data_IF_257579817551
#
_entry.id   IF_257579817551
#
_cell.length_a   1.000
_cell.length_b   1.000
_cell.length_c   1.000
_cell.angle_alpha   90.00
_cell.angle_beta   90.00
_cell.angle_gamma   90.00
#
_symmetry.space_group_name_H-M   'P 1'
#
loop_
_entity.id
_entity.type
_entity.pdbx_description
1 polymer ?
#
# COMPACT_ATOMS: atom_id res chain seq x y z
N UNK A 1 31.30 -23.95 56.25
CA UNK A 1 32.03 -24.07 55.33
C UNK A 1 31.19 -24.78 54.17
N UNK A 2 30.48 -23.34 53.54
CA UNK A 2 29.68 -23.21 52.87
C UNK A 2 29.94 -22.76 51.35
N UNK A 3 30.13 -23.68 50.30
CA UNK A 3 30.58 -23.53 48.82
C UNK A 3 29.39 -22.84 48.44
N UNK A 4 29.32 -21.41 48.11
CA UNK A 4 28.52 -21.34 47.01
C UNK A 4 29.05 -21.69 45.79
N UNK A 5 28.21 -22.45 44.97
CA UNK A 5 28.66 -22.59 43.69
C UNK A 5 28.20 -21.66 42.61
N UNK A 6 28.51 -20.82 42.32
CA UNK A 6 27.96 -19.46 41.32
C UNK A 6 28.17 -20.07 40.11
N UNK A 7 27.21 -21.13 39.20
CA UNK A 7 27.52 -21.43 37.64
C UNK A 7 26.56 -20.11 37.53
N UNK A 8 27.75 -18.94 36.20
CA UNK A 8 27.02 -18.37 35.52
C UNK A 8 26.47 -18.65 34.19
N UNK A 9 25.36 -19.40 34.21
CA UNK A 9 24.52 -19.53 33.31
C UNK A 9 24.36 -18.08 32.29
N UNK A 10 25.20 -17.91 31.39
CA UNK A 10 25.00 -17.05 30.69
C UNK A 10 24.37 -17.29 29.28
N UNK A 11 23.56 -18.21 29.27
CA UNK A 11 22.58 -18.51 27.98
C UNK A 11 21.85 -17.36 27.80
N UNK A 12 22.43 -16.82 26.83
CA UNK A 12 21.99 -15.75 26.03
C UNK A 12 20.98 -16.12 24.76
N UNK A 13 19.78 -16.63 25.83
CA UNK A 13 18.55 -17.93 25.15
C UNK A 13 17.60 -16.49 24.56
N UNK A 14 18.45 -15.79 23.34
CA UNK A 14 17.20 -14.83 22.27
C UNK A 14 16.30 -15.52 21.59
N UNK A 15 15.76 -16.26 23.03
CA UNK A 15 14.20 -17.77 22.38
C UNK A 15 13.38 -16.17 22.07
N UNK A 16 13.51 -15.54 20.97
CA UNK A 16 12.37 -14.43 19.72
C UNK A 16 11.18 -15.12 20.29
N UNK A 17 10.30 -14.93 21.57
CA UNK A 17 9.11 -15.39 21.72
C UNK A 17 8.17 -14.97 20.28
N UNK A 18 7.79 -16.20 19.80
CA UNK A 18 7.22 -16.18 18.38
C UNK A 18 5.89 -15.14 18.95
N UNK A 19 5.33 -13.98 18.23
CA UNK A 19 3.64 -13.80 18.12
C UNK A 19 2.77 -14.48 18.21
N UNK A 20 2.96 -15.89 17.76
CA UNK A 20 2.00 -16.76 17.93
C UNK A 20 0.99 -16.80 19.04
N UNK A 21 0.99 -15.85 20.00
CA UNK A 21 -0.27 -15.98 20.89
C UNK A 21 -1.88 -16.21 19.97
N UNK A 22 -2.41 -17.29 20.14
CA UNK A 22 -3.62 -17.47 19.49
C UNK A 22 -4.32 -16.57 18.44
N UNK A 23 -3.67 -15.92 17.81
CA UNK A 23 -3.94 -14.99 16.34
C UNK A 23 -4.62 -15.94 15.35
N UNK A 24 -5.56 -15.64 14.99
CA UNK A 24 -6.45 -16.47 13.57
C UNK A 24 -7.19 -18.11 14.06
N UNK A 25 -7.56 -18.36 15.61
CA UNK A 25 -8.73 -19.22 16.09
C UNK A 25 -9.80 -18.94 15.33
N UNK A 26 -10.44 -19.51 15.60
CA UNK A 26 -11.82 -19.81 15.24
C UNK A 26 -13.13 -18.51 15.38
N UNK A 27 -12.46 -17.94 16.42
CA UNK A 27 -13.03 -16.52 17.14
C UNK A 27 -12.53 -15.20 15.75
N UNK A 28 -11.35 -15.20 16.40
CA UNK A 28 -10.80 -14.24 14.88
C UNK A 28 -10.95 -14.22 13.66
N UNK A 29 -11.53 -15.80 12.87
CA UNK A 29 -12.12 -15.69 12.08
C UNK A 29 -13.34 -14.90 11.72
N UNK A 30 -14.12 -14.99 12.74
CA UNK A 30 -15.50 -14.81 12.75
C UNK A 30 -15.16 -13.00 13.20
N UNK A 31 -14.56 -12.40 13.92
CA UNK A 31 -14.37 -10.98 14.51
C UNK A 31 -14.11 -10.81 12.91
N UNK A 32 -12.68 -10.99 12.30
CA UNK A 32 -12.70 -10.65 10.81
C UNK A 32 -13.24 -10.63 9.60
N UNK A 33 -14.39 -12.21 9.99
CA UNK A 33 -15.23 -11.98 8.84
C UNK A 33 -16.56 -11.08 8.93
N UNK A 34 -17.02 -10.41 10.45
CA UNK A 34 -17.64 -9.37 11.27
C UNK A 34 -17.64 -7.90 10.40
N UNK A 35 -15.94 -7.65 10.58
CA UNK A 35 -15.58 -6.39 10.16
C UNK A 35 -15.89 -6.18 8.87
N UNK A 36 -15.44 -7.15 7.82
CA UNK A 36 -15.06 -7.28 6.84
C UNK A 36 -16.46 -6.68 6.46
N UNK A 37 -17.59 -7.69 6.63
CA UNK A 37 -19.14 -7.27 6.06
C UNK A 37 -19.61 -5.83 6.97
N UNK A 38 -19.52 -5.55 7.93
CA UNK A 38 -19.58 -4.13 8.29
C UNK A 38 -19.05 -2.76 7.12
N UNK A 39 -17.37 -3.22 6.88
CA UNK A 39 -17.02 -2.60 6.25
C UNK A 39 -17.62 -2.54 4.82
N UNK A 40 -18.01 -3.60 3.76
CA UNK A 40 -18.58 -3.84 3.47
C UNK A 40 -20.02 -3.49 2.83
N UNK A 41 -21.15 -3.88 3.43
CA UNK A 41 -21.83 -3.28 4.26
C UNK A 41 -22.07 -1.59 4.27
N UNK A 42 -21.65 -1.04 5.08
CA UNK A 42 -20.98 1.22 5.40
C UNK A 42 -20.54 1.25 3.83
N UNK A 43 -19.48 0.98 3.57
CA UNK A 43 -19.20 1.60 2.59
C UNK A 43 -19.59 1.52 1.22
N UNK A 44 -20.13 0.46 0.73
CA UNK A 44 -20.85 -0.23 -0.49
C UNK A 44 -21.97 0.47 -0.66
N UNK A 45 -23.03 0.18 0.58
CA UNK A 45 -24.22 1.01 1.10
C UNK A 45 -23.74 2.97 0.46
N UNK A 46 -22.40 3.17 0.96
CA UNK A 46 -22.22 5.06 0.99
C UNK A 46 -21.59 4.75 -0.72
N UNK A 47 -21.11 3.99 -1.48
CA UNK A 47 -20.57 4.09 -2.35
C UNK A 47 -21.65 4.19 -3.73
N UNK A 48 -22.90 3.07 -3.43
CA UNK A 48 -23.89 2.76 -3.65
C UNK A 48 -25.21 4.44 -3.80
N UNK A 49 -24.86 4.81 -2.81
CA UNK A 49 -26.13 6.22 -2.93
C UNK A 49 -25.06 7.33 -3.28
N UNK A 50 -23.78 6.92 -3.35
CA UNK A 50 -22.92 8.26 -4.45
C UNK A 50 -22.72 7.72 -5.66
N UNK A 51 -23.37 6.52 -6.40
CA UNK A 51 -23.07 6.18 -7.57
C UNK A 51 -23.85 7.49 -9.30
N UNK A 52 -23.12 7.74 -9.55
CA UNK A 52 -23.71 8.48 -10.69
C UNK A 52 -22.83 7.76 -12.15
N UNK A 53 -23.73 7.36 -12.89
CA UNK A 53 -22.64 6.29 -14.34
C UNK A 53 -21.98 7.33 -14.83
N UNK A 54 -22.18 8.35 -14.82
CA UNK A 54 -21.12 9.73 -15.49
C UNK A 54 -20.37 10.38 -14.43
N UNK A 55 -20.56 10.31 -13.17
CA UNK A 55 -19.70 10.95 -12.56
C UNK A 55 -18.16 10.34 -12.07
N UNK A 56 -16.91 10.89 -12.71
CA UNK A 56 -16.15 10.39 -12.81
C UNK A 56 -15.48 10.50 -11.81
N UNK A 57 -15.33 9.46 -10.72
CA UNK A 57 -14.11 8.60 -10.05
C UNK A 57 -13.41 9.89 -9.45
N UNK A 58 -12.88 10.31 -8.28
CA UNK A 58 -11.96 11.98 -7.70
C UNK A 58 -11.00 11.59 -8.39
N UNK A 59 -9.81 12.75 -8.80
CA UNK A 59 -8.45 12.42 -9.27
C UNK A 59 -8.41 11.65 -10.44
N UNK A 60 -7.15 10.53 -9.93
CA UNK A 60 -6.52 9.98 -11.20
C UNK A 60 -7.19 8.65 -11.81
N UNK A 61 -8.75 8.69 -10.88
CA UNK A 61 -9.28 7.71 -11.36
C UNK A 61 -9.61 7.09 -12.81
N UNK A 62 -9.91 7.86 -13.66
CA UNK A 62 -10.62 8.15 -15.17
C UNK A 62 -8.99 6.94 -16.08
N UNK A 63 -7.75 7.65 -15.52
CA UNK A 63 -6.84 6.58 -16.16
C UNK A 63 -7.00 5.54 -16.02
N UNK A 64 -7.25 5.07 -14.61
CA UNK A 64 -6.97 3.19 -14.40
C UNK A 64 -8.30 2.68 -14.75
N UNK A 65 -8.96 3.30 -15.00
CA UNK A 65 -10.60 3.03 -15.56
C UNK A 65 -9.90 2.80 -17.17
N UNK A 66 -9.65 3.79 -17.95
CA UNK A 66 -8.87 3.80 -19.00
C UNK A 66 -8.16 2.58 -19.54
N UNK A 67 -7.22 2.33 -18.73
CA UNK A 67 -6.24 1.35 -18.32
C UNK A 67 -7.15 0.35 -18.87
N UNK A 68 -7.89 -0.34 -17.84
CA UNK A 68 -9.15 -1.57 -17.63
C UNK A 68 -9.61 -1.25 -18.75
N UNK A 69 -10.26 -0.50 -19.37
CA UNK A 69 -11.20 -0.65 -20.57
C UNK A 69 -10.18 -0.98 -21.92
N UNK A 70 -8.25 -0.57 -22.45
CA UNK A 70 -8.20 -0.64 -23.42
C UNK A 70 -7.12 -2.26 -22.85
N UNK A 71 -7.09 -2.70 -21.54
CA UNK A 71 -6.57 -4.03 -21.56
C UNK A 71 -7.82 -5.38 -21.71
N UNK A 72 -9.25 -4.73 -21.26
CA UNK A 72 -10.44 -5.63 -21.43
C UNK A 72 -10.32 -5.50 -23.09
N UNK A 73 -11.31 -4.50 -23.83
CA UNK A 73 -11.50 -4.10 -25.09
C UNK A 73 -10.50 -4.19 -26.41
N UNK A 74 -9.31 -4.13 -25.93
CA UNK A 74 -8.06 -3.68 -26.79
C UNK A 74 -7.03 -4.48 -26.67
N UNK A 75 -7.07 -5.51 -25.74
CA UNK A 75 -5.69 -6.39 -25.00
C UNK A 75 -4.35 -5.73 -25.37
N UNK A 76 -4.85 -4.22 -25.07
CA UNK A 76 -3.48 -3.73 -25.16
C UNK A 76 -3.28 -2.69 -23.46
N UNK A 77 -2.10 -1.86 -23.16
CA UNK A 77 -2.14 -0.91 -21.92
C UNK A 77 -1.75 0.70 -22.87
N UNK A 78 -2.15 0.46 -24.08
CA UNK A 78 -2.21 2.02 -24.78
C UNK A 78 -3.41 2.53 -24.69
N UNK A 79 -3.30 3.61 -24.28
CA UNK A 79 -4.38 4.52 -23.99
C UNK A 79 -4.82 5.36 -25.49
N UNK A 80 -4.09 5.88 -25.96
CA UNK A 80 -3.90 6.57 -27.02
C UNK A 80 -5.72 6.49 -28.09
N UNK A 81 -6.33 5.26 -28.09
CA UNK A 81 -7.76 5.61 -28.14
C UNK A 81 -8.95 5.61 -27.09
N UNK A 82 -8.51 6.00 -26.14
CA UNK A 82 -9.65 6.04 -24.89
C UNK A 82 -9.75 7.32 -24.65
N UNK A 83 -8.63 8.23 -24.58
CA UNK A 83 -8.01 9.51 -24.09
C UNK A 83 -8.96 10.58 -24.86
N UNK A 84 -10.35 10.64 -25.31
CA UNK A 84 -10.92 11.92 -25.88
C UNK A 84 -10.20 13.00 -25.43
N UNK A 85 -10.30 13.94 -26.61
CA UNK A 85 -9.28 15.79 -26.29
C UNK A 85 -7.72 15.25 -26.36
N UNK A 86 -7.14 14.28 -26.18
CA UNK A 86 -5.76 14.30 -26.53
C UNK A 86 -4.96 14.67 -25.51
N UNK A 87 -3.48 15.46 -25.49
CA UNK A 87 -2.67 15.74 -24.93
C UNK A 87 -3.16 17.25 -24.26
N UNK A 88 -4.10 18.19 -24.67
CA UNK A 88 -4.67 19.02 -23.99
C UNK A 88 -4.85 18.88 -23.04
N UNK A 89 -5.77 17.87 -22.94
CA UNK A 89 -6.64 17.16 -21.80
C UNK A 89 -6.24 16.55 -20.70
N UNK A 90 -5.27 15.66 -21.12
CA UNK A 90 -4.33 14.72 -20.42
C UNK A 90 -3.16 14.56 -20.45
N UNK A 91 -2.80 15.62 -20.54
CA UNK A 91 -1.34 16.18 -20.58
C UNK A 91 -0.64 15.74 -19.04
N UNK A 92 0.38 14.98 -18.12
CA UNK A 92 0.73 14.78 -16.83
C UNK A 92 0.12 13.53 -16.54
N UNK A 93 -1.01 12.93 -17.03
CA UNK A 93 -1.31 11.74 -16.66
C UNK A 93 -0.88 10.59 -17.53
N UNK A 94 0.14 10.40 -18.20
CA UNK A 94 -0.11 9.65 -19.26
C UNK A 94 1.72 9.80 -19.40
N UNK A 95 2.22 8.61 -20.03
CA UNK A 95 4.15 8.31 -20.12
C UNK A 95 4.19 8.02 -21.78
N UNK A 96 4.67 8.65 -21.77
CA UNK A 96 5.75 8.48 -23.25
C UNK A 96 6.12 6.90 -23.96
N UNK A 97 5.63 6.07 -24.32
CA UNK A 97 6.11 5.00 -24.67
C UNK A 97 7.82 5.02 -25.53
N UNK A 98 8.44 3.57 -25.62
CA UNK A 98 9.48 3.12 -26.27
C UNK A 98 9.18 3.65 -28.26
N UNK A 99 7.93 3.17 -28.30
CA UNK A 99 7.69 3.57 -29.94
C UNK A 99 6.74 4.81 -30.08
N UNK A 100 6.69 5.09 -29.28
CA UNK A 100 5.62 6.93 -29.47
C UNK A 100 4.35 6.31 -29.01
N UNK A 101 3.55 5.02 -28.15
CA UNK A 101 2.37 4.68 -27.25
C UNK A 101 2.35 5.42 -26.15
N UNK A 102 1.34 5.87 -25.83
CA UNK A 102 0.90 6.44 -24.82
C UNK A 102 0.71 5.29 -23.69
N UNK A 103 1.17 5.21 -22.41
CA UNK A 103 0.89 4.37 -21.54
C UNK A 103 0.51 5.07 -20.24
N UNK A 104 -0.05 4.55 -19.18
CA UNK A 104 -0.65 5.34 -17.84
C UNK A 104 0.51 5.82 -17.20
N UNK A 105 0.34 6.87 -16.78
CA UNK A 105 1.68 7.26 -15.71
C UNK A 105 1.58 6.03 -14.62
N UNK A 106 0.42 5.55 -14.50
CA UNK A 106 0.17 5.17 -13.00
C UNK A 106 0.21 3.53 -13.26
N UNK A 107 0.75 2.48 -11.89
CA UNK A 107 0.57 1.59 -12.56
C UNK A 107 -0.43 0.47 -12.55
N UNK A 108 -0.17 -0.64 -13.29
CA UNK A 108 -0.72 -1.48 -14.19
C UNK A 108 -1.30 -2.17 -13.31
N UNK A 109 -0.92 -3.30 -12.11
CA UNK A 109 -1.56 -3.93 -11.75
C UNK A 109 -2.97 -4.11 -10.74
N UNK A 110 -3.28 -2.86 -10.35
CA UNK A 110 -4.39 -2.44 -10.04
C UNK A 110 -5.48 -2.69 -11.16
N UNK A 111 -5.32 -2.14 -12.46
CA UNK A 111 -6.05 -2.12 -13.76
C UNK A 111 -6.32 -3.59 -13.81
N UNK A 112 -5.01 -4.00 -14.02
CA UNK A 112 -5.55 -5.82 -14.40
C UNK A 112 -6.45 -6.25 -13.65
N UNK A 113 -6.29 -6.15 -12.15
CA UNK A 113 -6.90 -7.14 -11.12
C UNK A 113 -8.43 -6.49 -11.49
N UNK A 114 -8.95 -5.35 -11.72
CA UNK A 114 -10.58 -4.61 -11.84
C UNK A 114 -11.06 -5.61 -12.87
N UNK A 115 -9.99 -5.67 -14.12
CA UNK A 115 -10.53 -6.60 -15.51
C UNK A 115 -11.95 -7.75 -15.26
N UNK A 116 -11.95 -8.28 -14.48
CA UNK A 116 -12.90 -9.70 -14.16
C UNK A 116 -13.94 -9.02 -13.49
N UNK A 117 -14.19 -7.90 -12.40
CA UNK A 117 -14.88 -6.92 -11.98
C UNK A 117 -15.49 -6.00 -13.11
N UNK A 118 -14.68 -5.12 -14.21
CA UNK A 118 -14.86 -4.79 -14.74
C UNK A 118 -16.10 -5.35 -15.86
N UNK A 119 -15.66 -6.90 -16.16
CA UNK A 119 -16.15 -7.63 -17.08
C UNK A 119 -17.28 -8.77 -16.66
N UNK A 120 -17.90 -8.58 -15.44
CA UNK A 120 -19.05 -9.09 -14.80
C UNK A 120 -19.95 -8.27 -14.60
N UNK A 121 -19.66 -7.08 -13.97
CA UNK A 121 -20.65 -5.83 -13.06
C UNK A 121 -20.79 -4.27 -14.16
N UNK A 122 -19.57 -4.28 -15.33
CA UNK A 122 -19.43 -3.06 -15.89
C UNK A 122 -18.44 -2.17 -14.70
N UNK A 123 -19.00 -0.49 -15.07
CA UNK A 123 -18.37 0.18 -14.39
C UNK A 123 -18.87 0.39 -12.82
N UNK A 124 -20.07 0.04 -12.06
CA UNK A 124 -20.34 -0.82 -10.66
C UNK A 124 -18.76 -1.93 -10.44
N UNK A 125 -18.54 -2.78 -11.13
CA UNK A 125 -17.45 -3.23 -10.48
C UNK A 125 -16.08 -2.98 -10.22
N UNK A 126 -15.77 -1.27 -10.41
CA UNK A 126 -14.52 -0.95 -9.60
C UNK A 126 -15.25 -0.35 -8.42
N UNK A 127 -15.93 0.05 -8.12
CA UNK A 127 -16.59 0.65 -7.31
C UNK A 127 -16.82 -0.82 -5.77
N UNK A 128 -17.05 -1.81 -6.39
CA UNK A 128 -17.23 -3.24 -5.83
C UNK A 128 -15.82 -3.63 -5.45
N UNK A 129 -14.45 -3.15 -6.50
CA UNK A 129 -13.07 -3.84 -6.42
C UNK A 129 -12.51 -3.10 -5.14
N UNK A 130 -12.96 -1.37 -4.92
CA UNK A 130 -12.40 -0.83 -4.35
C UNK A 130 -13.12 -1.03 -2.78
N UNK A 131 -14.39 -1.32 -2.43
CA UNK A 131 -14.97 -1.83 -1.30
C UNK A 131 -14.18 -2.78 -0.78
N UNK A 132 -14.39 -4.44 -1.76
CA UNK A 132 -13.78 -4.94 -1.16
C UNK A 132 -11.88 -5.16 -1.01
N UNK A 133 -11.26 -4.04 -1.65
CA UNK A 133 -9.86 -4.13 -0.94
C UNK A 133 -9.91 -3.28 0.57
N UNK A 134 -10.96 -2.10 0.53
CA UNK A 134 -10.76 -1.66 2.03
C UNK A 134 -11.30 -2.38 3.05
N UNK A 135 -12.36 -3.29 2.81
CA UNK A 135 -12.83 -4.51 4.19
C UNK A 135 -11.55 -5.62 4.23
N UNK A 136 -11.29 -5.93 3.03
CA UNK A 136 -10.14 -6.89 3.31
C UNK A 136 -8.36 -6.62 4.18
N UNK A 137 -8.42 -4.57 3.33
CA UNK A 137 -7.74 -4.09 4.60
C UNK A 137 -7.91 -3.91 6.53
N UNK A 138 -9.27 -3.62 6.07
CA UNK A 138 -10.06 -3.30 7.67
C UNK A 138 -9.39 -5.16 8.90
N UNK A 139 -9.46 -5.94 7.41
CA UNK A 139 -9.59 -7.01 8.12
C UNK A 139 -8.22 -7.31 8.95
N UNK A 140 -6.99 -6.73 7.94
CA UNK A 140 -5.38 -6.88 7.91
C UNK A 140 -4.97 -6.25 9.22
N UNK A 141 -5.19 -4.94 8.99
CA UNK A 141 -5.12 -4.13 10.36
C UNK A 141 -5.67 -4.78 11.25
N UNK A 142 -6.92 -5.41 11.68
CA UNK A 142 -7.46 -5.66 12.48
C UNK A 142 -6.49 -7.38 13.25
N UNK A 143 -5.91 -8.31 11.96
CA UNK A 143 -4.77 -9.00 11.86
C UNK A 143 -3.62 -8.73 12.57
N UNK A 144 -2.96 -7.78 12.25
CA UNK A 144 -2.24 -6.95 12.41
C UNK A 144 -1.82 -6.39 14.14
N UNK A 145 -3.22 -5.63 14.99
CA UNK A 145 -3.69 -5.25 15.54
C UNK A 145 -3.69 -6.12 17.06
N UNK A 146 -4.00 -7.74 16.44
CA UNK A 146 -4.38 -8.61 17.35
C UNK A 146 -3.15 -9.40 17.97
N UNK A 147 -1.89 -9.27 17.42
CA UNK A 147 -0.38 -9.00 17.59
C UNK A 147 -0.30 -8.84 18.60
N UNK A 148 -0.76 -7.97 19.09
CA UNK A 148 -0.42 -6.79 20.26
C UNK A 148 -1.54 -6.81 21.31
N UNK A 149 -3.01 -6.36 20.67
CA UNK A 149 -3.72 -6.16 21.61
C UNK A 149 -4.86 -7.32 21.67
N UNK A 150 -5.61 -7.28 22.57
CA UNK A 150 -7.09 -7.82 22.78
C UNK A 150 -7.89 -7.96 21.80
N UNK A 151 -8.71 -8.99 21.35
CA UNK A 151 -9.58 -9.00 20.33
C UNK A 151 -10.62 -7.38 20.09
N UNK A 152 -11.43 -7.23 21.08
CA UNK A 152 -12.15 -6.44 20.75
C UNK A 152 -11.41 -5.00 20.94
N UNK A 153 -9.96 -4.57 21.54
CA UNK A 153 -9.39 -3.60 21.18
C UNK A 153 -8.70 -3.82 19.59
N UNK A 154 -8.32 -4.48 19.17
CA UNK A 154 -7.98 -4.97 17.81
C UNK A 154 -9.02 -4.56 16.88
N UNK A 155 -10.39 -4.51 16.91
CA UNK A 155 -11.36 -4.61 16.14
C UNK A 155 -11.72 -2.94 16.23
N UNK A 156 -11.73 -2.50 17.31
CA UNK A 156 -12.16 -0.81 17.96
C UNK A 156 -11.26 -0.18 16.55
N UNK A 157 -9.60 -0.76 17.08
CA UNK A 157 -8.83 0.00 16.51
C UNK A 157 -8.84 0.46 15.03
N UNK A 158 -8.75 -1.51 14.12
CA UNK A 158 -9.12 -1.66 12.77
C UNK A 158 -10.00 -0.73 11.98
N UNK A 159 -11.56 -0.35 13.08
CA UNK A 159 -13.10 -0.19 12.43
C UNK A 159 -12.24 1.61 12.79
N UNK A 160 -11.99 2.05 13.78
CA UNK A 160 -11.29 3.86 13.87
C UNK A 160 -10.39 3.99 12.96
N UNK A 161 -9.11 3.23 12.38
CA UNK A 161 -8.26 3.28 11.41
C UNK A 161 -9.23 3.41 10.02
N UNK A 162 -10.07 2.78 9.86
CA UNK A 162 -11.18 2.99 8.04
C UNK A 162 -11.83 4.12 8.42
N UNK A 163 -12.75 4.32 9.60
CA UNK A 163 -13.82 5.85 9.21
C UNK A 163 -12.80 6.77 9.78
N UNK A 164 -12.47 6.65 11.05
CA UNK A 164 -11.48 8.21 11.45
C UNK A 164 -10.04 8.61 10.65
N UNK A 165 -9.96 8.05 10.10
CA UNK A 165 -8.65 8.35 8.79
C UNK A 165 -9.36 8.70 7.42
N UNK A 166 -8.40 9.49 6.52
CA UNK A 166 -8.70 9.67 4.84
C UNK A 166 -8.92 8.27 4.53
N UNK A 167 -9.32 7.48 4.51
CA UNK A 167 -9.30 5.74 4.65
C UNK A 167 -10.93 5.58 3.71
N UNK A 168 -11.78 6.65 5.00
CA UNK A 168 -13.01 6.61 4.87
C UNK A 168 -13.91 7.81 3.18
N UNK A 169 -12.54 8.32 2.83
CA UNK A 169 -12.94 8.87 0.88
C UNK A 169 -12.52 7.88 0.09
N UNK A 170 -11.84 6.64 0.28
CA UNK A 170 -11.46 5.63 -0.75
C UNK A 170 -12.64 4.82 -0.95
N UNK A 171 -14.14 5.17 -0.48
CA UNK A 171 -15.24 4.43 -1.00
C UNK A 171 -15.70 4.57 -2.40
N UNK A 172 -15.24 5.55 -3.01
CA UNK A 172 -15.44 6.08 -4.05
C UNK A 172 -14.23 6.49 -5.21
N UNK A 173 -13.03 6.11 -4.69
CA UNK A 173 -11.90 6.60 -5.02
C UNK A 173 -11.19 5.47 -5.65
N UNK A 174 -10.81 5.07 -6.60
CA UNK A 174 -10.17 3.74 -7.30
C UNK A 174 -8.84 3.88 -7.33
N UNK A 175 -8.15 3.34 -6.56
CA UNK A 175 -6.59 4.20 -6.74
C UNK A 175 -6.26 2.59 -5.85
N UNK A 176 -4.56 2.86 -7.09
CA UNK A 176 -3.38 2.06 -6.52
C UNK A 176 -2.92 2.11 -5.30
N UNK A 177 -2.92 2.91 -4.34
CA UNK A 177 -2.65 3.24 -3.00
C UNK A 177 -3.08 2.45 -2.15
N UNK A 178 -4.82 1.74 -2.33
CA UNK A 178 -5.25 1.42 -1.09
C UNK A 178 -4.70 0.19 -1.22
N UNK A 179 -4.99 -0.77 -2.44
CA UNK A 179 -4.18 -1.66 -2.72
C UNK A 179 -2.79 -1.89 -2.49
N UNK A 180 -2.13 -1.10 -2.58
CA UNK A 180 -0.74 -1.09 -2.37
C UNK A 180 -0.33 -1.20 -1.01
N UNK A 181 -0.96 -0.41 -0.16
CA UNK A 181 -1.39 -0.56 0.96
C UNK A 181 -2.08 -1.52 1.96
N UNK A 182 -3.11 -2.47 1.61
CA UNK A 182 -3.22 -3.81 1.81
C UNK A 182 -2.25 -4.84 1.22
N UNK A 183 -1.30 -4.75 0.48
CA UNK A 183 -0.68 -5.69 0.28
C UNK A 183 0.88 -5.28 1.00
N UNK A 184 1.30 -4.00 1.75
CA UNK A 184 2.34 -3.92 2.43
C UNK A 184 2.09 -4.61 3.97
N UNK A 185 0.63 -4.02 4.14
CA UNK A 185 0.05 -4.48 5.42
C UNK A 185 0.02 -5.93 5.39
N UNK A 186 -0.40 -6.91 4.36
CA UNK A 186 -0.70 -8.13 4.57
C UNK A 186 0.78 -8.72 4.38
N UNK A 187 1.80 -8.21 4.06
CA UNK A 187 3.32 -8.65 3.33
C UNK A 187 3.69 -8.38 5.00
N UNK A 188 3.71 -7.35 5.96
CA UNK A 188 3.87 -6.71 7.21
C UNK A 188 3.56 -7.99 8.40
N UNK A 189 2.14 -8.08 7.83
CA UNK A 189 1.68 -8.95 8.74
C UNK A 189 2.08 -10.97 8.54
N UNK A 190 2.65 -10.94 7.60
CA UNK A 190 3.25 -12.08 6.97
C UNK A 190 4.30 -12.48 8.14
N UNK A 191 5.02 -11.66 7.50
CA UNK A 191 6.73 -11.23 7.65
C UNK A 191 6.75 -11.48 9.33
N UNK A 192 5.94 -10.73 10.29
CA UNK A 192 5.38 -10.94 11.99
C UNK A 192 5.37 -12.08 12.27
N UNK A 193 4.62 -12.83 11.34
CA UNK A 193 4.20 -13.91 11.35
C UNK A 193 5.62 -15.59 11.31
N UNK A 194 6.49 -14.92 11.14
CA UNK A 194 7.53 -15.66 10.49
C UNK A 194 7.73 -16.32 9.47
N UNK A 195 6.33 -15.99 8.27
CA UNK A 195 6.53 -16.35 7.09
C UNK A 195 7.16 -15.35 6.00
N UNK A 196 8.20 -15.18 6.09
CA UNK A 196 9.45 -14.97 5.54
C UNK A 196 9.51 -15.08 3.41
N UNK A 197 8.93 -16.20 3.03
CA UNK A 197 8.88 -16.41 1.82
C UNK A 197 7.43 -15.41 1.15
N UNK A 198 6.27 -15.93 2.49
CA UNK A 198 5.12 -15.30 1.39
C UNK A 198 4.55 -13.64 1.93
N UNK A 199 5.34 -13.26 3.14
CA UNK A 199 5.81 -11.92 3.45
C UNK A 199 6.73 -10.60 2.35
N UNK A 200 8.18 -11.52 1.75
CA UNK A 200 8.91 -11.32 0.58
C UNK A 200 8.32 -10.91 -0.30
N UNK A 201 7.61 -11.91 -0.82
CA UNK A 201 6.45 -11.95 -2.24
C UNK A 201 5.38 -10.54 -2.52
N UNK A 202 4.72 -10.98 -1.48
CA UNK A 202 3.20 -9.89 -1.20
C UNK A 202 4.20 -8.36 -0.76
N UNK A 203 4.72 -8.12 0.11
CA UNK A 203 5.89 -6.86 -0.18
C UNK A 203 6.21 -6.60 -1.71
N UNK A 204 6.56 -7.18 -2.39
CA UNK A 204 7.16 -7.15 -3.86
C UNK A 204 5.90 -6.93 -4.71
N UNK A 205 4.91 -7.26 -4.74
CA UNK A 205 3.92 -7.00 -5.26
C UNK A 205 3.11 -5.78 -5.03
N UNK A 206 3.35 -4.66 -3.68
CA UNK A 206 3.03 -4.38 -3.04
C UNK A 206 4.06 -2.63 -4.00
N UNK A 207 5.20 -3.11 -4.03
CA UNK A 207 5.81 -1.92 -4.88
C UNK A 207 5.57 -2.15 -6.72
N UNK A 208 5.20 -3.52 -7.33
CA UNK A 208 4.43 -3.67 -8.09
C UNK A 208 2.98 -2.99 -8.18
N UNK A 209 2.30 -2.64 -7.14
CA UNK A 209 1.25 -1.81 -7.16
C UNK A 209 1.42 -0.72 -7.13
N UNK A 210 2.29 -0.13 -6.07
CA UNK A 210 3.39 1.07 -6.13
C UNK A 210 4.71 1.82 -5.42
N UNK A 211 5.16 1.95 -6.80
CA UNK A 211 6.67 2.43 -6.93
C UNK A 211 6.79 2.49 -5.11
N UNK A 212 6.51 3.40 -4.80
CA UNK A 212 6.80 3.96 -3.55
C UNK A 212 7.24 3.08 -2.33
N UNK A 213 6.06 1.51 -2.27
CA UNK A 213 6.61 1.36 -1.39
C UNK A 213 8.11 0.17 -1.67
N UNK A 214 8.49 0.58 -2.42
CA UNK A 214 10.16 -0.26 -3.00
C UNK A 214 10.88 0.35 -1.39
N UNK A 215 10.59 1.48 -0.96
CA UNK A 215 11.09 1.97 0.51
C UNK A 215 10.93 1.24 1.51
N UNK A 216 9.68 0.24 1.66
CA UNK A 216 9.44 -0.38 2.43
C UNK A 216 10.50 -1.74 2.94
N UNK A 217 10.67 -2.25 2.00
CA UNK A 217 11.67 -3.27 1.41
C UNK A 217 12.90 -3.58 2.71
N UNK A 218 13.76 -2.59 2.65
CA UNK A 218 15.33 -2.38 3.54
C UNK A 218 14.52 -2.69 4.75
N UNK A 219 13.56 -2.04 5.78
CA UNK A 219 12.98 -2.34 6.70
C UNK A 219 12.34 -3.68 7.03
N UNK A 220 11.62 -3.80 6.12
CA UNK A 220 11.38 -5.52 6.13
C UNK A 220 12.11 -6.41 6.08
N UNK A 221 13.36 -6.62 5.63
CA UNK A 221 14.42 -7.47 4.95
C UNK A 221 15.62 -7.26 6.53
N UNK A 222 15.39 -6.17 7.21
CA UNK A 222 16.43 -6.11 8.16
C UNK A 222 15.27 -6.87 9.42
N UNK A 223 13.80 -6.36 9.75
CA UNK A 223 13.30 -7.50 10.29
C UNK A 223 13.30 -8.99 10.00
N UNK A 224 13.16 -9.45 9.04
CA UNK A 224 13.59 -10.27 8.29
C UNK A 224 14.76 -11.34 8.60
N UNK A 225 15.86 -10.70 8.60
CA UNK A 225 17.25 -10.80 9.11
C UNK A 225 17.10 -11.23 10.88
N UNK A 226 16.34 -10.38 11.70
CA UNK A 226 16.57 -10.21 12.73
C UNK A 226 15.82 -11.18 13.42
N UNK A 227 14.59 -11.75 13.08
CA UNK A 227 13.99 -13.00 12.65
C UNK A 227 14.07 -13.96 12.51
N UNK A 228 14.73 -14.23 11.31
CA UNK A 228 15.20 -15.91 10.61
C UNK A 228 16.52 -15.71 10.31
N UNK A 229 17.25 -14.49 10.85
CA UNK A 229 18.97 -14.85 10.43
C UNK A 229 18.65 -14.83 8.90
N UNK A 230 20.06 -14.67 8.40
CA UNK A 230 20.56 -14.80 7.23
C UNK A 230 19.56 -15.91 6.12
N UNK A 231 18.66 -17.13 6.11
CA UNK A 231 17.66 -17.80 5.81
C UNK A 231 16.63 -17.21 5.47
N UNK A 232 16.16 -16.55 6.57
CA UNK A 232 14.77 -16.09 6.56
C UNK A 232 15.23 -14.40 5.26
N UNK A 233 15.98 -13.18 5.77
CA UNK A 233 16.39 -12.93 4.69
C UNK A 233 16.76 -12.99 3.55
N UNK A 234 17.36 -13.71 3.01
CA UNK A 234 17.10 -14.68 1.63
C UNK A 234 16.16 -15.13 0.97
N UNK A 235 15.44 -15.90 1.76
CA UNK A 235 13.75 -16.50 1.21
C UNK A 235 13.07 -15.35 1.20
N UNK A 236 13.10 -14.10 1.97
CA UNK A 236 12.20 -12.86 1.60
C UNK A 236 12.42 -12.00 0.47
N UNK A 237 13.83 -11.95 0.25
CA UNK A 237 14.75 -11.17 -0.83
C UNK A 237 14.16 -12.51 -2.13
N UNK A 238 14.56 -13.08 -2.35
CA UNK A 238 14.38 -14.01 -3.53
C UNK A 238 12.80 -14.33 -3.94
N UNK A 239 11.96 -14.36 -2.67
CA UNK A 239 10.43 -14.44 -2.94
C UNK A 239 9.78 -12.82 -3.64
N UNK A 240 10.54 -11.89 -2.99
CA UNK A 240 10.88 -10.37 -3.38
C UNK A 240 10.83 -10.32 -4.75
N UNK A 241 12.00 -11.03 -5.59
CA UNK A 241 12.36 -11.13 -6.89
C UNK A 241 11.45 -11.40 -7.95
N UNK A 242 10.61 -12.25 -7.59
CA UNK A 242 9.30 -12.44 -8.67
C UNK A 242 8.37 -11.03 -9.10
N UNK A 243 7.94 -10.45 -8.37
CA UNK A 243 7.00 -9.22 -8.75
C UNK A 243 8.28 -8.33 -8.95
N UNK A 244 9.31 -7.94 -8.28
CA UNK A 244 10.21 -6.99 -8.66
C UNK A 244 10.73 -6.95 -10.30
N UNK A 245 10.88 -8.42 -10.63
CA UNK A 245 11.58 -8.91 -11.92
C UNK A 245 10.49 -8.23 -12.86
N UNK A 246 9.23 -9.08 -12.24
CA UNK A 246 7.98 -8.51 -13.38
C UNK A 246 7.98 -7.02 -13.49
N UNK A 247 8.32 -6.12 -12.52
CA UNK A 247 8.14 -4.59 -12.90
C UNK A 247 9.48 -4.27 -13.98
N UNK A 248 10.72 -4.64 -13.82
CA UNK A 248 11.94 -4.57 -13.88
C UNK A 248 11.36 -4.60 -15.84
N UNK A 249 10.85 -6.30 -16.14
CA UNK A 249 10.49 -6.22 -17.25
C UNK A 249 9.38 -5.41 -18.23
N UNK A 250 8.55 -5.31 -17.63
CA UNK A 250 7.29 -4.19 -17.86
C UNK A 250 7.74 -3.08 -18.10
N UNK A 251 8.74 -2.26 -17.33
CA UNK A 251 9.08 -0.88 -17.51
C UNK A 251 10.43 -0.83 -19.02
N UNK A 252 10.89 -2.16 -19.23
CA UNK A 252 11.89 -2.51 -20.09
C UNK A 252 10.71 -2.85 -21.58
N UNK A 253 10.11 -3.20 -21.34
CA UNK A 253 8.71 -3.51 -22.44
C UNK A 253 8.54 -2.45 -23.15
N UNK A 254 7.94 -1.77 -22.00
CA UNK A 254 7.24 -0.39 -22.84
C UNK A 254 8.01 1.08 -22.62
N UNK A 255 9.29 0.86 -21.83
CA UNK A 255 9.63 2.31 -21.58
C UNK A 255 11.23 2.01 -22.32
N UNK A 256 11.48 1.26 -22.79
CA UNK A 256 12.75 0.40 -22.92
C UNK A 256 14.21 0.12 -22.16
N UNK A 257 13.88 0.44 -21.05
CA UNK A 257 14.58 0.87 -20.05
C UNK A 257 14.64 -0.12 -18.65
N UNK A 258 14.56 -1.02 -17.88
CA UNK A 258 13.90 -1.68 -16.56
C UNK A 258 14.14 -0.45 -15.48
N UNK A 259 14.94 0.33 -15.49
CA UNK A 259 15.02 1.33 -14.39
C UNK A 259 14.60 2.91 -14.92
N UNK A 260 13.92 3.07 -16.16
CA UNK A 260 13.04 3.94 -16.49
C UNK A 260 11.83 3.66 -16.42
N UNK A 261 10.83 4.44 -15.65
CA UNK A 261 9.52 4.21 -15.39
C UNK A 261 8.52 5.23 -16.41
N UNK A 262 7.08 5.09 -15.73
CA UNK A 262 5.88 6.01 -16.51
C UNK A 262 6.24 7.46 -15.59
N UNK A 263 7.23 7.42 -14.44
CA UNK A 263 7.46 8.82 -13.81
C UNK A 263 8.24 9.36 -14.65
N UNK A 264 9.71 8.93 -15.36
CA UNK A 264 10.55 9.85 -15.75
C UNK A 264 9.58 10.14 -17.18
N UNK A 265 8.67 9.96 -17.87
CA UNK A 265 8.46 10.08 -19.28
C UNK A 265 7.25 10.70 -19.42
N UNK A 266 6.55 11.30 -18.32
CA UNK A 266 5.65 12.04 -18.46
C UNK A 266 5.29 12.83 -19.60
N UNK A 267 4.12 12.87 -20.55
CA UNK A 267 4.04 14.08 -21.65
C UNK A 267 3.12 14.88 -21.29
N UNK A 268 3.57 16.38 -21.19
CA UNK A 268 2.96 17.90 -21.17
C UNK A 268 2.86 18.42 -22.75
N UNK A 269 1.51 18.91 -23.29
CA UNK A 269 1.65 20.23 -24.15
C UNK A 269 2.30 21.18 -23.67
N UNK A 270 3.47 21.91 -23.94
CA UNK A 270 4.19 23.16 -23.15
C UNK A 270 4.22 24.12 -24.83
N UNK A 271 3.71 25.21 -24.67
CA UNK A 271 4.24 25.88 -26.14
C UNK A 271 3.73 25.06 -27.37
N UNK A 272 2.38 24.55 -27.72
CA UNK A 272 1.82 23.83 -28.47
C UNK A 272 2.82 22.86 -29.13
N UNK A 273 4.56 22.49 -28.28
CA UNK A 273 5.16 20.87 -28.45
C UNK A 273 4.82 20.19 -27.08
N UNK A 274 5.40 18.73 -27.51
CA UNK A 274 5.17 17.79 -26.37
C UNK A 274 6.54 17.88 -26.07
N UNK A 275 6.75 18.30 -24.65
CA UNK A 275 7.79 17.84 -23.98
C UNK A 275 7.57 16.96 -22.78
N UNK A 276 8.40 16.28 -22.45
CA UNK A 276 8.93 15.07 -21.92
C UNK A 276 9.18 15.43 -20.68
N UNK A 277 8.17 15.64 -19.34
CA UNK A 277 9.04 15.75 -18.36
C UNK A 277 8.96 14.46 -16.99
N UNK A 278 10.25 14.40 -16.36
CA UNK A 278 9.82 13.74 -15.03
C UNK A 278 9.72 14.37 -14.26
N UNK A 279 8.47 13.81 -13.02
CA UNK A 279 7.96 13.73 -12.24
C UNK A 279 8.87 13.43 -10.72
N UNK A 280 9.96 13.19 -11.30
CA UNK A 280 11.04 12.79 -9.76
C UNK A 280 11.54 14.68 -9.59
N UNK A 281 11.59 15.09 -10.24
CA UNK A 281 11.54 16.71 -10.04
C UNK A 281 10.73 17.27 -8.93
N UNK A 282 9.56 16.91 -8.88
CA UNK A 282 8.52 17.79 -8.27
C UNK A 282 8.94 17.37 -6.51
N UNK A 283 10.09 16.28 -6.45
CA UNK A 283 10.28 16.12 -4.99
C UNK A 283 11.70 16.43 -4.41
N UNK A 284 11.68 18.13 -4.57
CA UNK A 284 12.50 19.46 -4.20
C UNK A 284 11.60 20.52 -3.06
N UNK A 285 10.98 20.46 -2.42
CA UNK A 285 10.52 21.04 -1.52
C UNK A 285 11.66 20.70 -0.34
N UNK A 286 12.01 22.13 0.17
CA UNK A 286 12.12 22.04 1.24
C UNK A 286 11.69 21.55 2.56
N UNK A 287 12.38 20.60 3.43
CA UNK A 287 11.76 19.49 4.30
C UNK A 287 11.02 20.11 4.99
N UNK A 288 11.25 21.23 5.88
CA UNK A 288 10.47 21.91 7.33
C UNK A 288 9.03 22.70 6.15
N UNK A 289 8.77 23.17 4.97
CA UNK A 289 7.45 23.28 4.08
C UNK A 289 6.34 21.63 3.96
N UNK A 290 7.44 20.85 3.47
CA UNK A 290 6.68 19.26 3.05
C UNK A 290 5.99 18.95 4.16
N UNK A 291 7.12 18.35 5.42
CA UNK A 291 6.51 18.30 7.09
C UNK A 291 5.49 19.09 7.15
N UNK A 292 5.59 20.40 6.98
CA UNK A 292 3.71 21.29 7.68
C UNK A 292 2.84 20.72 6.49
N UNK A 293 3.56 21.37 5.36
CA UNK A 293 2.21 20.60 4.76
C UNK A 293 1.36 19.16 4.99
N UNK A 294 2.36 18.01 5.11
CA UNK A 294 1.91 16.94 5.46
C UNK A 294 1.20 16.72 6.84
N UNK A 295 1.64 17.38 7.60
CA UNK A 295 0.75 17.52 9.10
C UNK A 295 -0.30 18.43 9.82
N UNK A 296 -0.18 19.32 8.34
CA UNK A 296 -1.23 20.43 8.80
C UNK A 296 -2.33 21.00 7.56
N UNK A 297 -1.85 20.68 6.38
CA UNK A 297 -2.69 20.96 5.45
C UNK A 297 -4.35 20.75 5.71
N UNK A 298 -5.25 21.39 5.49
CA UNK A 298 -6.39 21.10 5.59
C UNK A 298 -6.93 20.52 5.06
N UNK A 299 -6.19 20.06 3.41
CA UNK A 299 -7.53 18.90 3.37
C UNK A 299 -6.31 18.07 2.82
N UNK A 300 -4.68 17.99 3.04
CA UNK A 300 -4.23 16.44 2.87
C UNK A 300 -2.95 16.22 4.07
N UNK A 301 -3.07 17.23 4.93
CA UNK A 301 -2.52 16.93 6.14
C UNK A 301 -2.82 15.99 7.10
N UNK A 302 -1.81 15.10 7.66
CA UNK A 302 -2.28 13.93 8.88
C UNK A 302 -3.29 14.31 9.61
N UNK A 303 -3.07 15.84 10.85
CA UNK A 303 -3.65 16.07 11.80
C UNK A 303 -5.39 16.17 11.15
N UNK A 304 -5.73 17.56 10.38
CA UNK A 304 -7.13 17.62 10.12
C UNK A 304 -7.94 16.07 9.25
N UNK A 305 -6.90 14.84 8.33
CA UNK A 305 -7.71 14.28 7.72
C UNK A 305 -7.37 13.00 8.33
N UNK A 306 -7.02 12.66 9.87
CA UNK A 306 -6.67 11.57 10.07
C UNK A 306 -6.61 11.73 11.63
N UNK A 307 -7.00 12.54 12.68
CA UNK A 307 -7.61 12.44 14.42
C UNK A 307 -7.26 11.06 14.51
N UNK A 308 -7.76 10.09 14.19
CA UNK A 308 -8.01 8.57 14.92
C UNK A 308 -6.52 8.39 15.07
N UNK A 309 -5.51 8.62 14.24
CA UNK A 309 -3.90 8.10 14.51
C UNK A 309 -3.95 8.85 15.80
N UNK A 310 -3.98 9.61 16.45
CA UNK A 310 -3.39 10.35 17.71
C UNK A 310 -3.57 9.27 18.42
N UNK A 311 -5.13 8.80 18.44
CA UNK A 311 -5.20 7.77 19.84
C UNK A 311 -3.94 6.64 19.35
N UNK A 312 -3.05 6.39 18.22
CA UNK A 312 -2.10 5.82 18.65
C UNK A 312 -0.76 5.58 19.50
N UNK A 313 -0.49 6.74 19.75
CA UNK A 313 0.05 7.58 20.69
C UNK A 313 0.44 6.82 22.05
N UNK A 314 -0.60 6.72 22.87
CA UNK A 314 -0.52 5.76 24.13
C UNK A 314 -0.44 4.70 24.10
N UNK A 315 -0.78 3.84 22.75
CA UNK A 315 -0.90 2.65 22.57
C UNK A 315 0.88 2.16 22.45
N UNK A 316 1.44 3.19 21.15
CA UNK A 316 2.84 3.04 20.70
C UNK A 316 3.80 2.98 22.21
N UNK A 317 3.35 3.88 22.89
CA UNK A 317 4.17 4.04 24.31
C UNK A 317 4.26 2.09 24.89
N UNK A 318 3.15 2.17 25.38
CA UNK A 318 3.05 0.62 25.55
C UNK A 318 3.37 -0.31 25.06
N UNK A 319 3.75 -0.39 23.92
CA UNK A 319 4.10 -1.12 22.62
C UNK A 319 5.51 -1.57 22.56
N UNK A 320 5.98 -0.03 22.70
CA UNK A 320 7.46 0.17 22.69
C UNK A 320 8.30 -1.12 24.29
N UNK A 321 6.86 -0.89 25.29
CA UNK A 321 7.46 -0.60 26.39
C UNK A 321 7.74 -2.79 26.93
N UNK A 322 6.53 -3.59 25.76
CA UNK A 322 6.54 -5.05 26.05
C UNK A 322 7.21 -5.56 24.16
N UNK A 323 7.43 -5.10 23.06
CA UNK A 323 7.56 -5.17 22.10
C UNK A 323 8.41 -4.49 21.03
N UNK A 324 9.50 -4.17 21.85
CA UNK A 324 10.18 -2.79 21.74
C UNK A 324 10.89 -3.16 20.17
N UNK A 325 11.43 -4.16 19.48
CA UNK A 325 11.72 -4.24 18.06
C UNK A 325 11.03 -4.28 16.99
N UNK A 326 9.53 -4.33 17.43
CA UNK A 326 8.30 -4.01 16.39
C UNK A 326 8.05 -2.83 16.56
N UNK A 327 7.64 -2.31 18.14
CA UNK A 327 7.99 -0.76 17.75
C UNK A 327 9.06 -0.25 17.44
N UNK A 328 10.33 -0.41 17.35
CA UNK A 328 10.91 0.28 16.81
C UNK A 328 10.80 0.30 15.10
N UNK A 329 10.41 -0.91 14.75
CA UNK A 329 9.95 -1.29 13.07
C UNK A 329 8.99 0.06 12.77
N UNK A 330 8.12 -0.01 13.59
CA UNK A 330 7.04 0.59 13.06
C UNK A 330 7.05 2.61 12.95
N UNK A 331 8.05 2.58 14.00
CA UNK A 331 8.08 4.32 14.32
C UNK A 331 9.54 4.14 12.67
N UNK A 332 10.16 3.71 12.41
CA UNK A 332 11.06 3.58 11.65
C UNK A 332 10.43 3.58 10.52
N UNK A 333 9.26 3.05 9.88
CA UNK A 333 8.52 2.89 8.98
C UNK A 333 7.41 4.22 8.52
N UNK A 334 6.66 4.75 9.68
CA UNK A 334 6.00 5.59 9.99
C UNK A 334 6.53 6.61 9.29
N UNK A 335 7.77 6.96 10.26
CA UNK A 335 8.66 8.30 10.05
C UNK A 335 9.42 8.73 8.61
N UNK A 336 9.73 7.24 8.55
CA UNK A 336 10.61 7.08 6.51
C UNK A 336 10.01 7.61 5.90
N UNK A 337 8.06 7.21 5.67
CA UNK A 337 7.52 7.59 4.82
C UNK A 337 7.04 8.91 4.82
N UNK A 338 6.80 9.54 6.52
CA UNK A 338 7.03 11.44 6.33
C UNK A 338 7.95 12.12 5.89
N UNK A 339 8.70 11.28 6.03
CA UNK A 339 10.59 12.52 5.75
C UNK A 339 10.60 12.16 4.50
N UNK A 340 9.96 10.92 3.71
CA UNK A 340 10.55 10.65 1.69
C UNK A 340 9.19 12.15 1.58
N UNK A 341 7.98 11.88 1.98
CA UNK A 341 7.07 12.93 1.17
C UNK A 341 6.88 14.30 1.77
N UNK A 342 7.82 14.62 2.75
CA UNK A 342 8.07 16.16 2.89
C UNK A 342 9.33 16.31 2.18
N UNK A 343 10.28 15.83 1.42
CA UNK A 343 11.42 16.33 0.92
C UNK A 343 10.42 16.33 -1.19
#
# INVERSE_FOLDING_TARGET
>A
MISADWSEDTGVGHGGRRLSGDSGGRSDRIVGSILFLIVIIVWGARAGARYGPEMYFEGDCPYYISTTLSIWHDFDVDLSDQLRGGLAVHGRQIALGRNGQWYPKHPLLMPLLTVPFYALFGMPGFALFGVLVLGSLAVTLFLLARLFAPRLAAAGGALLMVAGTFLRHYDYNITPDLLAALLAALGLLLLLRGRGVGGGCVLGFAVLAKLTYLFLLPFAWVYAFLRGGRRGLACSIAAAAGPLGLLLLLNLALFGSPFISSYDRNIVLQDGALTIVSHRGQFDQGLLHGLSGELFDRNHGLIPTSPALWLAVPGFALMLRRYRREAVLMLLLGEFYLFLFAT
#
